data_IF_106124353304
#
_entry.id   IF_106124353304
#
_cell.length_a   1.000
_cell.length_b   1.000
_cell.length_c   1.000
_cell.angle_alpha   90.00
_cell.angle_beta   90.00
_cell.angle_gamma   90.00
#
_symmetry.space_group_name_H-M   'P 1'
#
loop_
_entity.id
_entity.type
_entity.pdbx_description
1 polymer ?
#
# COMPACT_ATOMS: atom_id res chain seq x y z
N UNK A 1 16.84 -13.48 10.15
CA UNK A 1 15.85 -14.59 10.42
C UNK A 1 14.37 -13.62 10.22
N UNK A 2 14.70 -13.54 11.64
CA UNK A 2 12.88 -12.82 12.25
C UNK A 2 12.46 -11.27 10.50
N UNK A 3 13.59 -10.59 10.22
CA UNK A 3 12.79 -9.73 9.16
C UNK A 3 12.58 -10.96 7.89
N UNK A 4 12.87 -11.39 7.45
CA UNK A 4 12.23 -12.72 6.42
C UNK A 4 11.34 -13.27 6.83
N UNK A 5 10.78 -13.42 7.89
CA UNK A 5 9.31 -14.27 8.31
C UNK A 5 8.83 -12.83 8.43
N UNK A 6 8.91 -11.30 8.75
CA UNK A 6 7.70 -10.63 8.69
C UNK A 6 7.46 -10.16 6.96
N UNK A 7 8.38 -10.17 6.28
CA UNK A 7 8.35 -10.11 4.59
C UNK A 7 7.28 -11.17 4.31
N UNK A 8 7.62 -12.20 4.77
CA UNK A 8 6.76 -13.37 4.31
C UNK A 8 5.40 -13.35 4.55
N UNK A 9 5.49 -13.28 5.69
CA UNK A 9 4.00 -13.23 6.66
C UNK A 9 3.09 -11.78 5.96
N UNK A 10 3.93 -10.33 5.17
CA UNK A 10 3.23 -9.54 5.01
C UNK A 10 2.41 -10.20 3.62
N UNK A 11 3.36 -10.47 3.00
CA UNK A 11 3.69 -11.43 1.41
C UNK A 11 2.04 -12.35 1.63
N UNK A 12 2.35 -13.38 2.44
CA UNK A 12 1.14 -14.17 2.68
C UNK A 12 -0.03 -13.24 3.03
N UNK A 13 -0.23 -12.38 3.76
CA UNK A 13 -1.49 -11.52 3.95
C UNK A 13 -2.17 -10.78 2.52
N UNK A 14 -1.44 -10.00 2.44
CA UNK A 14 -1.44 -9.25 0.81
C UNK A 14 -1.87 -10.15 -0.16
N UNK A 15 -1.81 -11.48 -0.63
CA UNK A 15 -1.85 -12.76 -1.55
C UNK A 15 -3.21 -13.04 -1.27
N UNK A 16 -3.32 -13.39 0.34
CA UNK A 16 -4.89 -14.13 0.80
C UNK A 16 -5.74 -12.84 0.78
N UNK A 17 -5.76 -12.07 1.01
CA UNK A 17 -6.68 -10.94 1.24
C UNK A 17 -6.72 -10.38 -0.37
N UNK A 18 -6.14 -10.41 -1.28
CA UNK A 18 -6.05 -10.34 -2.77
C UNK A 18 -7.46 -11.52 -3.36
N UNK A 19 -6.73 -12.53 -2.79
CA UNK A 19 -7.71 -13.98 -3.63
C UNK A 19 -9.43 -13.92 -2.94
N UNK A 20 -9.30 -12.88 -1.46
CA UNK A 20 -10.42 -13.11 -1.12
C UNK A 20 -11.56 -12.01 -1.91
N UNK A 21 -11.30 -10.87 -2.54
CA UNK A 21 -11.27 -9.78 -2.73
C UNK A 21 -12.09 -10.63 -4.49
N UNK A 22 -10.92 -10.67 -4.85
CA UNK A 22 -11.60 -11.15 -6.48
C UNK A 22 -12.45 -12.41 -6.13
N UNK A 23 -12.51 -12.85 -5.29
CA UNK A 23 -13.66 -13.80 -5.20
C UNK A 23 -15.05 -13.48 -4.89
N UNK A 24 -14.92 -12.18 -4.08
CA UNK A 24 -16.10 -11.45 -3.84
C UNK A 24 -15.98 -10.31 -4.87
N UNK A 25 -15.89 -9.91 -5.80
CA UNK A 25 -16.02 -8.99 -6.83
C UNK A 25 -15.84 -9.93 -8.13
N UNK A 26 -16.16 -11.08 -8.14
CA UNK A 26 -16.36 -12.23 -9.41
C UNK A 26 -16.89 -11.33 -10.23
N UNK A 27 -16.58 -10.97 -11.46
CA UNK A 27 -16.72 -10.56 -12.50
C UNK A 27 -17.68 -9.16 -12.95
N UNK A 28 -17.67 -8.05 -12.06
CA UNK A 28 -18.06 -6.81 -12.22
C UNK A 28 -17.35 -6.08 -12.23
N UNK A 29 -16.36 -5.47 -11.85
CA UNK A 29 -15.00 -4.64 -11.48
C UNK A 29 -13.80 -5.72 -11.90
N UNK A 30 -12.64 -4.78 -12.06
CA UNK A 30 -11.08 -5.35 -12.16
C UNK A 30 -10.66 -5.45 -10.85
N UNK A 31 -9.80 -6.45 -10.43
CA UNK A 31 -9.64 -6.44 -9.01
C UNK A 31 -8.84 -5.51 -8.31
N UNK A 32 -9.38 -4.99 -7.19
CA UNK A 32 -8.82 -3.59 -6.26
C UNK A 32 -8.49 -2.55 -7.17
N UNK A 33 -9.92 -2.42 -7.69
CA UNK A 33 -9.94 -0.95 -8.49
C UNK A 33 -11.00 0.19 -7.46
N UNK A 34 -10.26 1.11 -7.15
CA UNK A 34 -9.08 2.22 -8.03
C UNK A 34 -7.91 2.07 -7.74
N UNK A 35 -7.80 1.44 -6.41
CA UNK A 35 -6.52 1.29 -5.53
C UNK A 35 -5.00 0.75 -6.15
N UNK A 36 -5.17 0.46 -7.42
CA UNK A 36 -3.81 -0.27 -7.99
C UNK A 36 -3.77 0.38 -9.70
N UNK A 37 -4.49 1.44 -9.84
CA UNK A 37 -4.64 2.13 -11.26
C UNK A 37 -4.42 3.49 -10.84
N UNK A 38 -3.65 4.54 -11.67
CA UNK A 38 -3.98 6.22 -12.18
C UNK A 38 -5.22 6.57 -13.02
N UNK A 39 -5.22 4.82 -13.98
CA UNK A 39 -5.66 5.07 -14.86
C UNK A 39 -7.28 5.02 -15.34
N UNK A 40 -8.28 5.05 -13.95
CA UNK A 40 -9.49 4.97 -13.61
C UNK A 40 -10.48 6.11 -14.10
N UNK A 41 -11.53 6.44 -14.87
CA UNK A 41 -12.53 7.65 -15.27
C UNK A 41 -13.32 7.56 -14.02
N UNK A 42 -14.08 8.54 -13.85
CA UNK A 42 -15.01 9.52 -13.05
C UNK A 42 -15.84 8.74 -13.27
N UNK A 43 -16.51 8.06 -14.37
CA UNK A 43 -17.87 7.33 -14.42
C UNK A 43 -17.49 6.07 -14.00
N UNK A 44 -15.92 5.20 -13.78
CA UNK A 44 -16.09 4.16 -13.51
C UNK A 44 -16.05 4.35 -11.69
N UNK A 45 -15.58 5.35 -11.05
CA UNK A 45 -16.26 5.61 -9.68
C UNK A 45 -17.12 5.89 -9.07
N UNK A 46 -17.97 6.70 -10.11
CA UNK A 46 -19.66 6.91 -10.09
C UNK A 46 -20.54 5.54 -10.10
N UNK A 47 -20.02 4.97 -11.23
CA UNK A 47 -20.36 3.00 -11.13
C UNK A 47 -20.21 2.59 -9.47
N UNK A 48 -18.99 2.41 -9.12
CA UNK A 48 -18.93 1.60 -8.05
C UNK A 48 -19.77 2.32 -6.62
N UNK A 49 -19.78 4.06 -6.92
CA UNK A 49 -20.78 4.00 -5.76
C UNK A 49 -22.09 3.73 -5.95
N UNK A 50 -22.26 3.83 -6.79
CA UNK A 50 -23.90 3.08 -7.55
C UNK A 50 -24.48 2.22 -7.46
N UNK A 51 -23.39 1.27 -6.66
CA UNK A 51 -23.57 -0.43 -7.36
C UNK A 51 -24.08 -0.69 -5.70
N UNK A 52 -24.87 -2.08 -5.62
CA UNK A 52 -24.98 -2.73 -4.48
C UNK A 52 -23.45 -3.49 -3.60
N UNK A 53 -22.61 -3.36 -4.38
CA UNK A 53 -21.21 -4.05 -3.83
C UNK A 53 -20.39 -2.49 -3.18
N UNK A 54 -20.73 -2.12 -3.23
CA UNK A 54 -20.07 -0.49 -2.53
C UNK A 54 -19.87 -0.34 -0.67
N UNK A 55 -20.90 -1.34 0.20
CA UNK A 55 -20.76 -2.12 1.30
C UNK A 55 -20.30 -2.87 1.36
N UNK A 56 -19.62 -3.89 0.59
CA UNK A 56 -19.15 -5.39 0.58
C UNK A 56 -17.71 -4.40 0.26
N UNK A 57 -17.17 -3.25 -0.48
CA UNK A 57 -16.23 -2.96 -0.99
C UNK A 57 -15.53 -2.39 0.57
N UNK A 58 -16.58 -1.69 1.28
CA UNK A 58 -16.19 -0.57 2.49
C UNK A 58 -15.86 -2.00 3.78
N UNK A 59 -16.85 -2.98 3.49
CA UNK A 59 -16.73 -3.88 4.85
C UNK A 59 -16.74 -5.05 3.98
N UNK A 60 -15.58 -5.97 4.35
CA UNK A 60 -14.88 -6.51 5.53
C UNK A 60 -13.24 -5.74 4.74
N UNK A 61 -13.48 -5.66 3.28
CA UNK A 61 -12.37 -5.52 2.38
C UNK A 61 -11.64 -4.20 2.73
N UNK A 62 -11.56 -2.85 2.47
CA UNK A 62 -10.85 -1.94 3.23
C UNK A 62 -10.73 -2.02 4.23
N UNK A 63 -11.80 -2.05 5.01
CA UNK A 63 -11.95 -2.16 6.87
C UNK A 63 -12.30 -3.38 7.24
N UNK A 64 -11.55 -4.48 7.52
CA UNK A 64 -10.13 -4.75 8.23
C UNK A 64 -9.47 -5.00 7.12
N UNK A 65 -9.49 -5.50 6.08
CA UNK A 65 -8.43 -6.59 5.58
C UNK A 65 -7.55 -5.58 4.99
N UNK A 66 -7.65 -4.46 4.35
CA UNK A 66 -6.57 -3.98 3.62
C UNK A 66 -5.63 -3.42 4.90
N UNK A 67 -6.77 -2.72 5.66
CA UNK A 67 -5.98 -2.36 7.29
C UNK A 67 -4.50 -2.70 7.70
N UNK A 68 -5.35 -4.17 8.14
CA UNK A 68 -4.09 -5.26 8.28
C UNK A 68 -3.09 -5.37 7.59
N UNK A 69 -3.49 -5.42 6.18
CA UNK A 69 -2.37 -6.07 5.04
C UNK A 69 -1.26 -4.95 4.93
N UNK A 70 -1.89 -3.29 4.63
CA UNK A 70 -0.84 -2.05 4.60
C UNK A 70 0.00 -1.60 6.29
N UNK A 71 -0.39 -2.36 7.33
CA UNK A 71 0.19 -2.05 8.58
C UNK A 71 1.31 -3.13 8.27
N UNK A 72 1.01 -4.67 7.99
CA UNK A 72 2.17 -5.84 7.77
C UNK A 72 3.00 -4.97 6.75
N UNK A 73 3.10 -4.62 5.63
CA UNK A 73 3.49 -4.28 4.73
C UNK A 73 4.60 -2.98 5.06
N UNK A 74 4.04 -1.95 5.58
CA UNK A 74 4.79 -0.48 6.15
C UNK A 74 5.57 -1.00 7.09
N UNK A 75 4.95 -1.90 8.22
CA UNK A 75 6.01 -2.77 9.27
C UNK A 75 7.19 -3.25 9.02
N UNK A 76 7.06 -4.28 7.78
CA UNK A 76 7.62 -5.10 7.21
C UNK A 76 8.75 -3.88 6.19
N UNK A 77 8.46 -3.38 5.72
CA UNK A 77 9.61 -2.68 4.64
C UNK A 77 10.14 -1.71 5.56
N UNK A 78 9.52 -1.05 6.53
CA UNK A 78 10.06 -0.28 8.01
C UNK A 78 11.22 -0.97 8.63
N UNK A 79 10.71 -1.98 9.34
CA UNK A 79 11.90 -3.06 9.57
C UNK A 79 13.24 -3.33 8.62
N UNK A 80 12.65 -3.82 8.01
CA UNK A 80 13.31 -4.44 6.52
C UNK A 80 14.15 -3.11 6.29
N UNK A 81 14.09 -1.72 5.97
CA UNK A 81 14.74 -0.25 5.31
C UNK A 81 15.64 0.20 6.84
N UNK A 82 15.05 0.46 7.60
CA UNK A 82 15.95 0.70 9.12
C UNK A 82 16.82 -0.39 9.32
N UNK A 83 16.59 -1.83 9.31
CA UNK A 83 17.90 -2.44 9.43
C UNK A 83 19.19 -2.42 8.58
N UNK A 84 19.01 -2.23 7.47
CA UNK A 84 20.04 -2.30 6.38
C UNK A 84 20.58 -1.05 6.43
N UNK A 85 20.00 -0.02 6.52
CA UNK A 85 20.72 1.45 6.65
C UNK A 85 21.35 1.49 7.85
N UNK A 86 20.89 0.86 9.12
CA UNK A 86 21.51 0.86 10.40
C UNK A 86 23.06 0.40 10.53
N UNK A 87 23.31 -0.93 9.51
CA UNK A 87 23.93 -1.49 9.41
C UNK A 87 25.23 -0.57 8.47
N UNK A 88 24.93 -0.09 7.40
CA UNK A 88 24.96 1.06 6.37
C UNK A 88 25.48 2.47 6.72
N UNK A 89 24.95 3.12 7.54
CA UNK A 89 24.53 4.41 7.95
C UNK A 89 24.15 4.91 8.70
N UNK A 90 24.21 4.63 10.39
CA UNK A 90 23.01 4.62 11.46
C UNK A 90 22.49 5.94 11.22
N UNK A 91 22.86 7.41 11.58
CA UNK A 91 22.16 8.70 11.28
C UNK A 91 21.32 8.41 10.38
N UNK A 92 21.35 8.08 9.27
CA UNK A 92 20.20 7.66 8.35
C UNK A 92 19.04 6.74 8.23
N UNK A 93 19.17 5.67 9.61
CA UNK A 93 18.18 4.55 9.47
C UNK A 93 16.71 5.10 10.11
N UNK A 94 16.62 6.30 10.17
CA UNK A 94 15.27 7.02 10.47
C UNK A 94 14.22 6.90 9.34
N UNK A 95 15.50 7.06 8.05
CA UNK A 95 14.81 7.09 6.81
C UNK A 95 14.18 5.71 6.26
N UNK A 96 14.17 4.87 6.66
CA UNK A 96 13.72 3.29 6.72
C UNK A 96 12.19 3.25 7.76
N UNK A 97 12.12 4.15 8.56
CA UNK A 97 11.12 3.93 9.06
C UNK A 97 9.87 5.37 8.34
N UNK A 98 10.45 6.40 7.95
CA UNK A 98 9.95 7.61 7.54
C UNK A 98 9.26 7.60 6.24
N UNK A 99 10.17 6.51 5.23
CA UNK A 99 9.41 6.41 3.72
C UNK A 99 8.61 5.13 3.66
N UNK A 100 8.17 4.33 4.69
CA UNK A 100 7.28 3.39 4.65
C UNK A 100 6.04 4.04 5.30
N UNK A 101 6.31 5.20 6.45
CA UNK A 101 5.49 6.00 7.26
C UNK A 101 4.39 6.62 6.30
N UNK A 102 5.48 7.48 5.36
CA UNK A 102 4.30 7.98 4.33
C UNK A 102 3.86 7.11 3.61
N UNK A 103 4.30 5.83 2.88
CA UNK A 103 3.36 5.12 2.22
C UNK A 103 1.85 4.40 3.18
N UNK A 104 2.61 4.43 4.38
CA UNK A 104 1.15 3.68 5.14
C UNK A 104 -0.30 4.90 5.43
N UNK A 105 0.63 6.33 5.61
CA UNK A 105 -0.46 7.28 5.63
C UNK A 105 -1.25 7.76 4.52
N UNK A 106 -0.55 7.43 3.39
CA UNK A 106 -0.88 7.95 2.33
C UNK A 106 -1.91 6.99 1.50
N UNK A 107 -2.03 5.69 2.34
CA UNK A 107 -2.94 4.80 1.80
C UNK A 107 -3.88 4.69 2.92
N UNK A 108 -3.74 4.59 3.72
CA UNK A 108 -4.95 4.90 4.84
C UNK A 108 -5.76 6.10 4.79
N UNK A 109 -5.28 7.49 3.85
CA UNK A 109 -5.76 8.52 3.42
C UNK A 109 -6.41 8.14 2.37
N UNK A 110 -6.23 7.63 1.08
CA UNK A 110 -6.87 6.68 0.20
C UNK A 110 -8.04 5.97 0.38
N UNK A 111 -7.95 5.17 1.47
CA UNK A 111 -8.71 4.57 1.96
C UNK A 111 -9.83 5.04 2.64
N UNK A 112 -9.85 5.74 3.90
CA UNK A 112 -10.84 6.64 4.32
C UNK A 112 -11.54 7.55 3.43
N UNK A 113 -11.15 8.06 2.27
CA UNK A 113 -11.69 8.60 1.64
C UNK A 113 -12.30 8.05 0.75
N UNK A 114 -11.71 6.95 0.29
CA UNK A 114 -12.51 6.04 -0.83
C UNK A 114 -14.00 5.29 0.07
N UNK A 115 -13.50 4.99 1.38
CA UNK A 115 -15.02 4.30 2.33
C UNK A 115 -15.87 5.91 2.44
N UNK A 116 -15.51 6.85 2.50
CA UNK A 116 -16.22 8.12 2.86
C UNK A 116 -17.14 8.44 1.71
N UNK A 117 -17.00 8.20 -0.13
CA UNK A 117 -17.25 8.42 -0.59
C UNK A 117 -18.53 7.41 -1.26
N UNK A 118 -18.23 5.92 -0.76
CA UNK A 118 -18.97 5.23 -1.04
C UNK A 118 -20.15 5.12 0.25
N UNK A 119 -19.61 5.09 1.19
CA UNK A 119 -21.00 5.60 2.35
C UNK A 119 -21.59 7.24 2.21
N UNK A 120 -20.99 7.01 1.40
CA UNK A 120 -22.17 8.85 0.91
C UNK A 120 -22.84 8.75 -0.10
N UNK A 121 -22.63 7.34 -1.07
CA UNK A 121 -23.11 7.38 -2.15
C UNK A 121 -23.48 8.11 -3.39
N UNK A 122 -22.49 9.38 -3.00
CA UNK A 122 -22.87 10.23 -4.08
C UNK A 122 -21.96 10.26 -5.45
N UNK A 123 -22.20 10.26 -6.71
CA UNK A 123 -21.73 9.86 -8.00
C UNK A 123 -21.13 11.19 -8.01
N UNK A 124 -21.55 12.28 -7.99
CA UNK A 124 -21.03 13.79 -8.63
C UNK A 124 -20.17 14.17 -7.60
N UNK A 125 -19.92 13.69 -6.14
CA UNK A 125 -19.04 14.09 -4.90
C UNK A 125 -17.61 13.40 -5.74
N UNK A 126 -18.17 11.91 -5.94
CA UNK A 126 -16.96 10.54 -6.33
C UNK A 126 -16.60 11.24 -7.44
N UNK A 127 -17.33 12.31 -8.36
CA UNK A 127 -16.28 12.82 -9.58
C UNK A 127 -15.50 13.36 -9.37
N UNK A 128 -16.04 14.44 -8.59
CA UNK A 128 -15.19 15.72 -8.31
C UNK A 128 -13.90 15.64 -7.34
N UNK A 129 -13.79 14.32 -6.66
CA UNK A 129 -12.25 13.82 -5.77
C UNK A 129 -11.51 13.04 -6.90
N UNK A 130 -11.79 12.70 -7.39
CA UNK A 130 -11.35 11.73 -8.44
C UNK A 130 -9.45 12.36 -8.66
N UNK A 131 -9.40 13.70 -9.06
CA UNK A 131 -7.80 14.07 -9.24
C UNK A 131 -7.47 14.26 -7.38
N UNK A 132 -7.98 14.43 -6.31
CA UNK A 132 -7.76 14.12 -5.33
C UNK A 132 -7.01 12.84 -4.82
N UNK A 133 -7.85 11.85 -5.45
CA UNK A 133 -7.69 9.98 -4.96
C UNK A 133 -6.10 10.02 -5.89
N UNK A 134 -6.51 10.13 -7.03
CA UNK A 134 -4.97 9.76 -8.25
C UNK A 134 -3.67 10.82 -7.85
N UNK A 135 -3.99 11.76 -6.58
CA UNK A 135 -2.65 12.58 -6.47
C UNK A 135 -1.85 11.59 -5.05
N UNK A 136 -3.29 11.19 -4.26
CA UNK A 136 -2.97 10.29 -2.97
C UNK A 136 -2.61 8.84 -3.62
N UNK A 137 -3.28 8.40 -4.60
CA UNK A 137 -2.32 6.58 -5.15
C UNK A 137 -0.90 7.24 -5.47
N UNK A 138 -1.22 8.59 -6.00
CA UNK A 138 0.35 8.66 -6.70
C UNK A 138 1.59 8.64 -5.62
N UNK A 139 1.29 9.09 -4.65
CA UNK A 139 2.65 9.85 -3.54
C UNK A 139 2.46 8.33 -2.69
N UNK A 140 1.18 7.54 -2.54
CA UNK A 140 1.32 6.22 -2.08
C UNK A 140 2.26 4.93 -2.98
N UNK A 141 2.41 5.13 -4.41
CA UNK A 141 3.13 4.62 -5.22
C UNK A 141 4.56 5.06 -5.10
N UNK A 142 4.77 6.47 -5.30
CA UNK A 142 6.16 7.22 -4.85
C UNK A 142 6.80 6.41 -4.03
N UNK A 143 6.18 6.60 -3.02
CA UNK A 143 6.89 5.97 -1.29
C UNK A 143 6.95 4.51 -1.70
N UNK A 144 5.99 3.47 -1.91
CA UNK A 144 6.49 2.33 -1.52
C UNK A 144 7.38 1.61 -2.79
N UNK A 145 7.58 2.73 -4.16
CA UNK A 145 8.99 2.45 -4.82
C UNK A 145 9.80 2.58 -4.24
N UNK A 146 10.11 3.88 -3.48
CA UNK A 146 10.98 5.09 -2.58
C UNK A 146 11.63 3.81 -1.96
N UNK A 147 10.61 3.34 -0.97
CA UNK A 147 10.81 2.24 0.31
C UNK A 147 11.87 0.84 -0.07
N UNK A 148 11.07 -0.08 -0.78
CA UNK A 148 11.47 -1.04 -1.62
C UNK A 148 13.20 -0.58 -2.48
N UNK A 149 13.21 0.80 -3.36
CA UNK A 149 14.67 1.46 -3.78
C UNK A 149 15.99 1.09 -2.63
N UNK A 150 15.06 2.01 -1.41
CA UNK A 150 15.86 1.96 0.10
C UNK A 150 16.58 0.68 0.53
N UNK A 151 15.81 0.00 0.74
CA UNK A 151 16.09 -1.48 1.14
C UNK A 151 16.81 -2.05 0.23
N UNK A 152 16.47 -2.15 -0.79
CA UNK A 152 17.42 -3.00 -1.66
C UNK A 152 19.05 -2.17 -2.34
N UNK A 153 19.04 -1.04 -2.28
CA UNK A 153 20.40 -0.07 -2.31
C UNK A 153 21.02 -0.58 -1.01
N UNK A 154 20.51 -0.36 0.17
CA UNK A 154 21.07 -0.72 1.46
C UNK A 154 21.66 -1.74 1.67
N UNK A 155 20.86 -3.18 1.22
CA UNK A 155 21.38 -3.94 1.17
C UNK A 155 22.15 -4.45 0.27
N UNK A 156 22.54 -4.22 -1.37
CA UNK A 156 24.08 -4.12 -1.78
C UNK A 156 24.54 -3.63 -0.87
N UNK A 157 24.69 -2.27 -0.62
CA UNK A 157 25.70 -1.28 0.05
C UNK A 157 26.74 -1.83 0.56
N UNK A 158 25.45 -2.81 1.60
CA UNK A 158 26.30 -3.46 2.91
C UNK A 158 26.93 -4.36 2.60
N UNK A 159 26.49 -5.20 1.36
CA UNK A 159 26.83 -7.05 0.80
C UNK A 159 28.18 -6.05 0.12
N UNK A 160 28.52 -5.37 -0.51
CA UNK A 160 29.55 -5.06 -1.34
C UNK A 160 30.67 -4.55 -0.09
N UNK A 161 30.34 -3.30 1.43
CA UNK A 161 31.41 -3.45 1.75
C UNK A 161 31.94 -4.36 2.69
N UNK A 162 31.03 -5.44 2.82
CA UNK A 162 31.43 -6.84 3.70
C UNK A 162 31.87 -7.75 2.84
N UNK A 163 31.60 -7.77 1.73
CA UNK A 163 32.69 -8.53 0.34
C UNK A 163 34.01 -7.48 -0.04
N UNK A 164 34.23 -6.59 0.40
CA UNK A 164 35.02 -5.89 0.07
C UNK A 164 36.20 -5.63 1.57
N UNK A 165 35.55 -6.01 2.73
CA UNK A 165 36.35 -5.78 4.18
C UNK A 165 36.79 -7.34 4.05
N UNK A 166 35.63 -7.84 4.09
CA UNK A 166 36.40 -10.03 4.32
C UNK A 166 35.98 -9.80 5.02
N UNK A 167 34.88 -9.77 5.84
CA UNK A 167 34.01 -9.90 7.32
C UNK A 167 32.96 -10.64 7.23
#
# INVERSE_FOLDING_TARGET
MILAVLVLLAFGLFWSVGKYADRVFATRFRTRFPEKTLSYTSEQLAALVRSDLRMKYVFPILFPFDLVVMLALAGAMGAASSHWINQLHPPAAWLGLFVPGVYLLSDLTEDCLLAWLLLRGDPQAAAQTVSIMKAITAIKLASFMAAIALTVTSLAGWLLLRGWLGL
#
